data_IF_382106765658
#
_entry.id   IF_382106765658
#
_cell.length_a   1.000
_cell.length_b   1.000
_cell.length_c   1.000
_cell.angle_alpha   90.00
_cell.angle_beta   90.00
_cell.angle_gamma   90.00
#
_symmetry.space_group_name_H-M   'P 1'
#
loop_
_entity.id
_entity.type
_entity.pdbx_description
1 polymer ?
#
# COMPACT_ATOMS: atom_id res chain seq x y z
N UNK A 1 -11.10 -29.64 -20.95
CA UNK A 1 -11.78 -28.45 -20.36
C UNK A 1 -11.87 -27.42 -21.72
N UNK A 2 -12.82 -26.85 -21.91
CA UNK A 2 -13.29 -25.73 -23.18
C UNK A 2 -12.82 -24.56 -22.42
N UNK A 3 -11.52 -23.68 -22.37
CA UNK A 3 -11.13 -22.39 -21.52
C UNK A 3 -11.96 -21.55 -22.33
N UNK A 4 -12.44 -21.58 -23.62
CA UNK A 4 -13.75 -20.54 -23.86
C UNK A 4 -14.28 -20.38 -23.17
N UNK A 5 -15.27 -21.63 -22.85
CA UNK A 5 -16.49 -21.15 -21.82
C UNK A 5 -16.11 -21.14 -20.49
N UNK A 6 -14.84 -20.06 -19.80
CA UNK A 6 -14.70 -20.09 -18.72
C UNK A 6 -15.06 -18.87 -18.92
N UNK A 7 -15.60 -17.94 -17.38
CA UNK A 7 -15.30 -16.43 -17.20
C UNK A 7 -13.84 -15.66 -17.65
N UNK A 8 -13.53 -14.89 -18.21
CA UNK A 8 -12.46 -13.92 -18.53
C UNK A 8 -11.13 -14.04 -17.13
N UNK A 9 -12.10 -13.97 -15.60
CA UNK A 9 -10.99 -13.56 -14.78
C UNK A 9 -10.74 -15.39 -14.57
N UNK A 10 -11.05 -15.93 -14.47
CA UNK A 10 -10.66 -17.92 -14.33
C UNK A 10 -9.85 -18.17 -15.35
N UNK A 11 -10.16 -17.60 -16.56
CA UNK A 11 -9.24 -18.58 -17.91
C UNK A 11 -8.12 -17.31 -17.62
N UNK A 12 -7.65 -15.97 -17.30
CA UNK A 12 -6.85 -15.43 -17.34
C UNK A 12 -6.04 -16.19 -16.05
N UNK A 13 -6.55 -16.32 -15.24
CA UNK A 13 -5.67 -17.29 -13.68
C UNK A 13 -4.90 -18.96 -14.54
N UNK A 14 -5.98 -19.40 -15.02
CA UNK A 14 -5.25 -20.60 -15.74
C UNK A 14 -4.57 -20.74 -16.56
N UNK A 15 -4.74 -19.47 -17.30
CA UNK A 15 -3.57 -19.30 -18.84
C UNK A 15 -2.02 -18.41 -17.94
N UNK A 16 -1.99 -17.62 -17.00
CA UNK A 16 -0.86 -17.78 -15.98
C UNK A 16 -0.54 -18.70 -15.47
N UNK A 17 -1.22 -19.19 -14.91
CA UNK A 17 -0.78 -21.13 -13.92
C UNK A 17 -0.39 -21.81 -14.97
N UNK A 18 -0.57 -22.05 -15.85
CA UNK A 18 -0.02 -22.64 -17.64
C UNK A 18 0.79 -21.86 -17.76
N UNK A 19 1.36 -21.25 -17.52
CA UNK A 19 2.23 -20.33 -18.19
C UNK A 19 3.98 -20.51 -17.58
N UNK A 20 3.16 -20.10 -16.13
CA UNK A 20 4.47 -20.30 -15.64
C UNK A 20 4.86 -21.97 -15.00
N UNK A 21 3.64 -22.80 -15.24
CA UNK A 21 4.09 -24.22 -15.27
C UNK A 21 5.58 -24.24 -16.47
N UNK A 22 5.17 -23.97 -17.56
CA UNK A 22 5.95 -23.79 -18.66
C UNK A 22 7.31 -23.08 -18.68
N UNK A 23 7.10 -21.90 -17.86
CA UNK A 23 8.02 -20.93 -17.52
C UNK A 23 9.66 -22.33 -16.61
N UNK A 24 8.81 -22.75 -15.50
CA UNK A 24 9.57 -23.55 -15.19
C UNK A 24 9.77 -24.65 -15.87
N UNK A 25 9.42 -25.35 -16.47
CA UNK A 25 10.35 -26.24 -17.25
C UNK A 25 10.65 -26.02 -18.31
N UNK A 26 11.57 -24.47 -18.54
CA UNK A 26 11.88 -24.48 -19.93
C UNK A 26 13.36 -24.17 -19.31
N UNK A 27 14.21 -24.06 -20.47
CA UNK A 27 15.44 -23.96 -19.87
C UNK A 27 15.88 -22.78 -19.28
N UNK A 28 16.75 -22.97 -18.36
CA UNK A 28 17.71 -21.90 -17.41
C UNK A 28 17.93 -20.87 -18.32
N UNK A 29 17.96 -19.40 -17.82
CA UNK A 29 18.71 -18.10 -18.07
C UNK A 29 19.57 -17.88 -17.52
N UNK A 30 20.53 -18.06 -18.58
CA UNK A 30 22.03 -18.41 -18.40
C UNK A 30 22.96 -16.91 -19.13
N UNK A 31 23.79 -15.99 -18.12
CA UNK A 31 24.40 -15.17 -18.25
C UNK A 31 25.37 -15.01 -17.47
N UNK A 32 26.57 -14.13 -17.86
CA UNK A 32 27.81 -13.94 -17.18
C UNK A 32 27.83 -12.56 -16.98
N UNK A 33 28.40 -12.45 -15.66
CA UNK A 33 28.05 -11.07 -14.58
C UNK A 33 29.49 -10.48 -14.07
N UNK A 34 29.58 -9.63 -14.98
CA UNK A 34 31.47 -9.02 -14.60
C UNK A 34 31.19 -8.07 -13.69
N UNK A 35 32.00 -7.79 -12.54
CA UNK A 35 32.23 -6.83 -12.10
C UNK A 35 33.63 -6.28 -11.86
N UNK A 36 34.17 -4.84 -12.57
CA UNK A 36 35.20 -4.62 -12.42
C UNK A 36 35.21 -3.23 -11.42
N UNK A 37 36.52 -3.00 -10.82
CA UNK A 37 37.09 -2.52 -10.09
C UNK A 37 38.22 -1.23 -10.00
N UNK A 38 38.11 -0.62 -10.46
CA UNK A 38 39.35 0.44 -11.35
C UNK A 38 39.92 1.22 -9.89
N UNK A 39 41.14 1.13 -9.92
CA UNK A 39 41.36 2.17 -8.91
C UNK A 39 42.03 3.60 -9.59
N UNK A 40 42.07 5.15 -9.19
CA UNK A 40 42.38 5.79 -10.03
C UNK A 40 42.27 6.45 -8.51
N UNK A 41 43.68 7.02 -8.18
CA UNK A 41 43.92 8.42 -7.40
C UNK A 41 43.59 8.42 -6.09
N UNK A 42 43.67 6.77 -5.70
CA UNK A 42 43.63 6.17 -4.28
C UNK A 42 42.02 5.92 -4.53
N UNK A 43 41.25 6.54 -4.94
CA UNK A 43 39.81 5.92 -5.26
C UNK A 43 39.16 4.94 -5.87
N UNK A 44 38.40 4.34 -5.31
CA UNK A 44 37.81 2.91 -6.04
C UNK A 44 36.43 3.19 -6.83
N UNK A 45 36.23 2.78 -8.25
CA UNK A 45 35.11 3.01 -8.88
C UNK A 45 35.01 1.54 -9.35
N UNK A 46 33.47 0.95 -9.09
CA UNK A 46 33.07 -0.24 -9.17
C UNK A 46 31.96 -0.21 -10.48
N UNK A 47 32.45 -0.87 -12.07
CA UNK A 47 31.23 -1.11 -12.86
C UNK A 47 31.11 -2.31 -12.96
N UNK A 48 29.96 -2.92 -13.31
CA UNK A 48 29.07 -4.24 -13.20
C UNK A 48 28.27 -4.09 -14.66
N UNK A 49 28.63 -5.36 -15.29
CA UNK A 49 28.25 -5.53 -16.47
C UNK A 49 27.26 -6.81 -16.54
N UNK A 50 26.39 -7.08 -17.35
CA UNK A 50 25.69 -8.62 -17.67
C UNK A 50 25.46 -8.94 -19.28
N UNK A 51 26.36 -9.89 -19.65
CA UNK A 51 26.01 -10.24 -21.01
C UNK A 51 25.09 -11.84 -20.88
N UNK A 52 23.78 -11.79 -21.63
CA UNK A 52 23.08 -12.76 -21.68
C UNK A 52 23.46 -13.90 -22.48
N UNK A 53 23.80 -14.63 -22.22
CA UNK A 53 24.17 -16.23 -23.10
C UNK A 53 23.04 -16.90 -23.55
N UNK A 54 21.95 -17.30 -22.75
CA UNK A 54 20.56 -17.68 -22.85
C UNK A 54 19.72 -17.67 -22.04
N UNK A 55 18.80 -16.88 -23.57
CA UNK A 55 17.43 -16.24 -22.92
C UNK A 55 16.78 -17.09 -21.69
N UNK A 56 16.75 -18.91 -22.55
CA UNK A 56 16.01 -19.63 -21.75
C UNK A 56 14.67 -19.17 -21.31
N UNK A 57 14.08 -19.48 -20.39
CA UNK A 57 12.42 -19.05 -19.65
C UNK A 57 12.36 -17.46 -19.67
N UNK A 58 13.13 -17.13 -19.70
CA UNK A 58 12.82 -15.43 -19.74
C UNK A 58 12.15 -15.27 -21.26
N UNK A 59 12.66 -15.46 -22.09
CA UNK A 59 12.18 -15.42 -23.88
C UNK A 59 10.63 -16.30 -23.79
N UNK A 60 10.17 -17.24 -23.13
CA UNK A 60 8.72 -17.37 -22.97
C UNK A 60 8.02 -16.70 -22.27
N UNK A 61 8.77 -16.10 -21.41
CA UNK A 61 7.69 -14.81 -20.53
C UNK A 61 7.86 -13.71 -21.17
N UNK A 62 8.57 -12.94 -21.84
CA UNK A 62 8.79 -12.42 -22.95
C UNK A 62 7.49 -12.29 -23.89
N UNK A 63 7.74 -13.35 -24.52
CA UNK A 63 6.46 -13.63 -25.17
C UNK A 63 4.81 -13.87 -24.75
N UNK A 64 4.71 -14.27 -23.66
CA UNK A 64 3.79 -14.42 -22.77
C UNK A 64 3.09 -13.00 -22.35
N UNK A 65 4.06 -12.08 -22.10
CA UNK A 65 3.78 -10.34 -21.63
C UNK A 65 3.29 -10.06 -22.87
N UNK A 66 3.81 -10.31 -24.18
CA UNK A 66 3.38 -9.15 -25.60
C UNK A 66 1.88 -9.70 -25.86
N UNK A 67 1.64 -11.01 -25.07
CA UNK A 67 -0.32 -11.29 -25.24
C UNK A 67 -0.97 -10.58 -24.69
N UNK A 68 -0.65 -9.67 -23.62
CA UNK A 68 -1.17 -9.13 -22.31
C UNK A 68 -1.28 -8.03 -23.41
N UNK A 69 -3.13 -7.91 -23.30
CA UNK A 69 -3.35 -6.25 -24.10
C UNK A 69 -3.11 -5.28 -22.95
N UNK A 70 -1.90 -4.43 -22.80
CA UNK A 70 -1.87 -3.50 -21.95
C UNK A 70 -0.33 -2.96 -22.17
N UNK A 71 -0.24 -1.78 -22.02
CA UNK A 71 1.34 -1.16 -21.71
C UNK A 71 1.73 -1.95 -21.32
N UNK A 72 3.12 -2.72 -21.35
CA UNK A 72 3.86 -3.13 -20.25
C UNK A 72 4.32 -2.53 -19.64
N UNK A 73 3.70 -3.34 -18.07
CA UNK A 73 4.48 -2.52 -16.36
C UNK A 73 5.72 -2.04 -16.94
N UNK A 74 6.46 -1.07 -17.42
CA UNK A 74 7.54 -0.98 -17.50
C UNK A 74 8.17 -0.76 -15.65
N UNK A 75 7.78 -1.22 -14.83
CA UNK A 75 7.77 -1.15 -13.21
C UNK A 75 8.21 -2.62 -13.26
N UNK A 76 8.75 -3.63 -13.65
CA UNK A 76 9.61 -4.74 -13.38
C UNK A 76 11.00 -4.18 -12.53
N UNK A 77 11.22 -4.63 -11.58
CA UNK A 77 12.48 -4.43 -10.67
C UNK A 77 13.71 -4.69 -11.17
N UNK A 78 13.54 -4.37 -12.62
CA UNK A 78 14.46 -4.77 -12.88
C UNK A 78 15.67 -3.75 -13.08
N UNK A 79 16.76 -3.70 -11.70
CA UNK A 79 16.89 -2.02 -11.54
C UNK A 79 17.89 -2.19 -12.35
N UNK A 80 18.57 -0.72 -12.55
CA UNK A 80 18.86 -0.81 -13.81
C UNK A 80 20.21 -0.82 -14.11
N UNK A 81 20.53 -2.28 -14.24
CA UNK A 81 21.63 -2.45 -14.66
C UNK A 81 21.71 -2.05 -16.17
N UNK A 82 22.22 -1.47 -16.38
CA UNK A 82 23.21 -0.93 -17.35
C UNK A 82 23.81 -2.30 -18.32
N UNK A 83 22.88 -3.19 -18.97
CA UNK A 83 23.37 -4.00 -20.00
C UNK A 83 24.44 -3.46 -21.05
N UNK A 84 25.51 -3.66 -20.81
CA UNK A 84 26.93 -3.15 -20.99
C UNK A 84 26.98 -4.33 -21.55
N UNK A 85 27.56 -4.53 -22.47
CA UNK A 85 27.95 -5.97 -23.50
C UNK A 85 29.17 -5.87 -22.59
N UNK A 86 29.54 -6.62 -21.65
CA UNK A 86 30.33 -6.62 -20.51
C UNK A 86 31.80 -6.94 -21.28
N UNK A 87 32.56 -5.75 -21.77
CA UNK A 87 33.79 -5.37 -21.81
C UNK A 87 34.85 -6.53 -21.38
N UNK A 88 35.71 -6.80 -22.32
CA UNK A 88 36.94 -7.54 -22.14
C UNK A 88 37.94 -6.78 -20.95
N UNK A 89 37.62 -6.89 -20.01
CA UNK A 89 39.09 -5.89 -19.00
C UNK A 89 39.82 -7.36 -18.54
N UNK A 90 41.15 -6.98 -18.66
CA UNK A 90 42.02 -8.21 -18.03
C UNK A 90 42.43 -7.11 -16.68
N UNK A 91 42.44 -7.91 -15.97
CA UNK A 91 43.47 -7.82 -14.33
C UNK A 91 44.71 -7.12 -14.52
N UNK A 92 44.85 -5.70 -13.86
CA UNK A 92 46.04 -4.70 -14.02
C UNK A 92 46.06 -4.34 -15.30
N UNK A 93 44.83 -4.43 -16.07
CA UNK A 93 45.07 -3.46 -17.33
C UNK A 93 44.84 -2.00 -16.65
N UNK A 94 45.99 -1.26 -17.47
CA UNK A 94 46.04 0.12 -17.05
C UNK A 94 45.30 1.49 -18.57
N UNK A 95 44.79 2.38 -17.81
CA UNK A 95 43.76 3.43 -18.85
C UNK A 95 44.46 4.38 -19.05
N UNK A 96 45.27 4.85 -19.69
CA UNK A 96 45.25 6.51 -20.07
C UNK A 96 44.43 7.70 -19.81
N UNK A 97 44.90 8.57 -19.21
CA UNK A 97 43.65 9.84 -19.61
C UNK A 97 42.33 9.70 -19.17
N UNK A 98 41.96 8.92 -17.90
CA UNK A 98 40.92 8.46 -17.28
C UNK A 98 39.78 9.86 -17.26
N UNK A 99 38.61 10.00 -18.20
CA UNK A 99 37.86 11.44 -18.08
C UNK A 99 36.68 10.72 -16.56
N UNK A 100 36.85 11.72 -15.55
CA UNK A 100 35.84 11.78 -14.68
C UNK A 100 35.05 12.60 -14.65
N UNK A 101 33.39 12.34 -14.31
CA UNK A 101 32.14 12.93 -14.23
C UNK A 101 31.80 12.97 -13.31
N UNK A 102 31.75 14.01 -12.42
CA UNK A 102 30.59 14.02 -10.89
C UNK A 102 29.38 14.09 -11.54
N UNK A 103 28.26 13.39 -10.88
CA UNK A 103 26.85 13.52 -10.99
C UNK A 103 26.33 13.53 -9.74
N UNK A 104 25.68 14.71 -9.41
CA UNK A 104 24.60 14.91 -8.33
C UNK A 104 23.84 14.15 -8.59
N UNK A 105 22.68 13.54 -7.46
CA UNK A 105 21.50 12.73 -7.38
C UNK A 105 20.72 12.88 -5.60
N UNK A 106 19.58 13.52 -6.03
CA UNK A 106 18.87 13.06 -5.10
C UNK A 106 18.47 11.96 -4.68
N UNK A 107 18.22 11.28 -3.43
CA UNK A 107 18.07 9.94 -2.85
C UNK A 107 16.80 9.98 -2.66
N UNK A 108 15.97 9.12 -3.70
CA UNK A 108 14.23 9.27 -3.68
C UNK A 108 13.75 8.45 -2.38
N UNK A 109 12.50 8.97 -1.94
CA UNK A 109 12.08 7.80 -0.31
C UNK A 109 11.57 6.67 -1.49
N UNK A 110 11.27 5.62 -0.84
CA UNK A 110 11.05 3.95 -1.50
C UNK A 110 9.53 4.37 -2.09
N UNK A 111 9.32 4.06 -3.42
CA UNK A 111 8.05 3.82 -3.72
C UNK A 111 7.24 2.87 -2.65
N UNK A 112 5.69 3.53 -2.56
CA UNK A 112 4.82 2.50 -1.66
C UNK A 112 4.25 1.23 -2.80
N UNK A 113 4.22 0.38 -1.80
CA UNK A 113 4.36 -0.91 -1.99
C UNK A 113 3.02 -1.31 -3.13
N UNK A 114 3.05 -1.69 -4.15
CA UNK A 114 1.76 -2.28 -4.64
C UNK A 114 0.93 -3.78 -4.45
N UNK A 115 0.22 -3.96 -4.30
CA UNK A 115 -0.18 -5.79 -3.81
C UNK A 115 0.63 -6.74 -3.78
N UNK A 116 1.45 -6.80 -5.29
CA UNK A 116 2.51 -7.22 -5.65
C UNK A 116 3.23 -7.34 -4.23
N UNK A 117 4.24 -5.74 -4.42
CA UNK A 117 4.99 -6.62 -3.98
C UNK A 117 5.26 -5.95 -2.27
N UNK A 118 3.79 -5.94 -1.98
CA UNK A 118 3.36 -5.92 -0.24
C UNK A 118 3.32 -7.44 0.37
N UNK A 119 2.71 -8.42 -0.82
CA UNK A 119 2.30 -9.51 -0.52
C UNK A 119 4.06 -10.25 -0.30
N UNK A 120 4.76 -10.01 -1.35
CA UNK A 120 6.27 -10.26 -1.54
C UNK A 120 7.11 -9.88 -0.02
N UNK A 121 6.61 -8.84 0.32
CA UNK A 121 7.14 -8.10 1.77
C UNK A 121 6.66 -8.88 2.83
N UNK A 122 5.38 -9.12 2.99
CA UNK A 122 4.93 -10.22 4.30
C UNK A 122 5.33 -11.39 4.16
N UNK A 123 5.77 -12.06 3.02
CA UNK A 123 6.18 -13.53 2.54
C UNK A 123 7.69 -13.26 3.38
N UNK A 124 8.62 -12.07 3.24
CA UNK A 124 10.07 -12.08 3.53
C UNK A 124 10.48 -11.46 5.19
N UNK A 125 9.03 -10.93 5.84
CA UNK A 125 9.20 -10.62 6.70
C UNK A 125 9.41 -11.14 8.20
N UNK A 126 10.33 -11.21 8.55
CA UNK A 126 11.38 -11.66 9.75
C UNK A 126 11.48 -13.20 9.15
N UNK A 127 11.47 -13.34 8.10
CA UNK A 127 12.85 -14.21 7.84
C UNK A 127 13.84 -14.65 8.10
N UNK A 128 14.61 -13.82 8.61
CA UNK A 128 15.82 -13.85 8.88
C UNK A 128 15.85 -14.61 10.27
N UNK A 129 14.50 -14.36 11.12
CA UNK A 129 14.79 -14.39 12.37
C UNK A 129 13.89 -15.80 13.07
N UNK A 130 13.20 -16.42 11.63
CA UNK A 130 12.80 -17.25 11.51
C UNK A 130 13.55 -18.77 11.76
N UNK A 131 13.01 -20.14 12.09
CA UNK A 131 13.76 -21.40 12.12
C UNK A 131 13.57 -21.78 10.40
N UNK A 132 14.61 -22.06 10.18
CA UNK A 132 14.82 -23.36 8.52
C UNK A 132 13.59 -23.82 8.74
N UNK A 133 13.18 -24.71 9.34
CA UNK A 133 12.79 -25.95 9.44
C UNK A 133 10.79 -25.44 9.83
N UNK A 134 11.07 -24.13 10.17
CA UNK A 134 9.51 -23.64 10.62
C UNK A 134 8.50 -24.02 8.90
N UNK A 135 7.16 -24.10 9.79
CA UNK A 135 6.42 -24.41 8.50
C UNK A 135 5.75 -23.34 8.23
N UNK A 136 5.52 -22.10 9.00
CA UNK A 136 5.25 -20.85 8.31
C UNK A 136 6.57 -20.09 8.64
N UNK A 137 6.40 -19.11 7.08
CA UNK A 137 7.51 -18.11 7.63
C UNK A 137 6.93 -16.34 6.73
N UNK A 138 7.45 -15.59 7.50
CA UNK A 138 6.93 -14.60 7.19
C UNK A 138 5.39 -13.93 8.12
N UNK A 139 5.02 -13.11 7.54
CA UNK A 139 3.18 -12.96 7.83
C UNK A 139 2.00 -13.18 7.15
N UNK A 140 1.68 -13.82 8.05
CA UNK A 140 0.69 -14.89 7.30
C UNK A 140 0.66 -16.07 6.30
N UNK A 141 -0.20 -16.77 5.77
CA UNK A 141 -0.18 -17.46 4.96
C UNK A 141 -0.15 -17.40 3.95
N UNK A 142 0.14 -17.53 2.57
CA UNK A 142 -0.41 -17.46 1.29
C UNK A 142 -1.62 -17.05 0.81
N UNK A 143 -2.33 -18.19 1.61
CA UNK A 143 -4.31 -18.09 1.64
C UNK A 143 -4.42 -16.66 2.50
N UNK A 144 -3.74 -16.21 3.33
CA UNK A 144 -4.23 -15.16 4.08
C UNK A 144 -3.96 -13.91 3.94
N UNK A 145 -2.67 -14.17 3.57
CA UNK A 145 -2.31 -12.53 2.98
C UNK A 145 -3.44 -11.51 2.06
N UNK A 146 -3.27 -11.90 1.19
CA UNK A 146 -4.55 -11.00 0.35
C UNK A 146 -5.92 -10.40 1.36
N UNK A 147 -6.57 -11.35 2.06
CA UNK A 147 -7.54 -11.21 2.99
C UNK A 147 -7.47 -10.33 4.52
N UNK A 148 -5.95 -10.41 4.26
CA UNK A 148 -5.63 -9.26 5.53
C UNK A 148 -5.37 -7.79 4.85
N UNK A 149 -4.76 -7.76 3.66
CA UNK A 149 -4.84 -6.88 3.19
C UNK A 149 -6.33 -5.98 2.46
N UNK A 150 -7.14 -7.20 2.36
CA UNK A 150 -8.23 -6.34 1.91
C UNK A 150 -9.20 -5.94 3.47
N UNK A 151 -8.50 -6.57 4.44
CA UNK A 151 -9.19 -6.15 5.99
C UNK A 151 -8.90 -4.80 6.36
N UNK A 152 -7.14 -4.75 6.19
CA UNK A 152 -6.78 -2.93 6.34
C UNK A 152 -7.49 -1.76 5.40
N UNK A 153 -7.73 -1.98 3.57
CA UNK A 153 -8.65 -1.53 3.06
C UNK A 153 -10.07 -1.15 3.55
N UNK A 154 -10.73 -2.46 4.04
CA UNK A 154 -12.01 -1.91 4.29
C UNK A 154 -12.24 -1.29 5.65
N UNK A 155 -11.39 -1.51 6.56
CA UNK A 155 -11.14 -1.05 7.82
C UNK A 155 -10.36 0.73 7.63
N UNK A 156 -10.47 0.87 6.33
CA UNK A 156 -9.71 2.74 6.19
C UNK A 156 -8.67 3.02 6.95
N UNK A 157 -7.57 2.18 7.03
CA UNK A 157 -6.12 1.80 7.15
C UNK A 157 -5.52 2.63 6.14
N UNK A 158 -5.70 1.79 5.15
CA UNK A 158 -4.82 1.66 3.61
C UNK A 158 -6.12 1.93 2.80
N UNK A 159 -5.11 3.02 1.77
CA UNK A 159 -6.15 2.72 0.45
C UNK A 159 -5.58 2.73 -0.67
N UNK A 160 -6.16 2.25 -1.73
CA UNK A 160 -5.88 1.91 -3.23
C UNK A 160 -5.87 3.29 -3.48
N UNK A 161 -5.15 3.25 -4.45
CA UNK A 161 -4.23 4.85 -5.44
C UNK A 161 -4.23 4.14 -6.74
N UNK A 162 -4.87 4.04 -7.88
CA UNK A 162 -4.18 3.13 -8.93
C UNK A 162 -3.74 1.82 -8.67
N UNK A 163 -2.46 1.44 -8.88
CA UNK A 163 -1.59 0.29 -8.48
C UNK A 163 -1.27 0.50 -7.11
N UNK A 164 -1.07 1.30 -6.56
CA UNK A 164 -0.06 1.33 -5.14
C UNK A 164 -1.42 1.52 -3.88
N UNK A 165 -0.61 1.11 -2.53
CA UNK A 165 -1.17 0.81 -1.47
C UNK A 165 -0.97 1.84 -0.39
N UNK A 166 -1.59 3.19 -0.05
CA UNK A 166 -0.86 4.66 0.39
C UNK A 166 -1.76 4.35 1.83
N UNK A 167 -0.88 4.32 3.22
CA UNK A 167 -1.61 4.16 4.57
C UNK A 167 -2.12 5.91 4.29
N UNK A 168 -3.56 5.14 4.94
CA UNK A 168 -4.41 6.39 5.50
C UNK A 168 -4.40 7.15 6.91
N UNK A 169 -4.55 8.44 7.03
CA UNK A 169 -3.78 9.27 7.96
C UNK A 169 -4.34 8.26 9.37
N UNK A 170 -5.86 7.49 9.67
CA UNK A 170 -5.97 6.67 10.71
C UNK A 170 -5.22 5.42 10.79
N UNK A 171 -4.09 4.87 9.70
CA UNK A 171 -3.21 3.71 9.33
C UNK A 171 -2.09 4.10 10.15
N UNK A 172 -1.57 4.98 9.75
CA UNK A 172 -0.08 5.94 10.48
C UNK A 172 -0.41 6.24 11.93
N UNK A 173 -1.78 6.78 12.26
CA UNK A 173 -1.99 6.93 13.63
C UNK A 173 -1.95 5.94 14.75
N UNK A 174 -2.51 4.94 13.90
CA UNK A 174 -2.75 3.30 14.77
C UNK A 174 -1.26 3.46 14.98
N UNK A 175 -0.53 2.98 13.73
CA UNK A 175 0.92 2.43 14.10
C UNK A 175 1.42 3.43 15.29
N UNK A 176 1.40 4.24 15.29
CA UNK A 176 2.35 5.34 16.03
C UNK A 176 1.47 5.67 17.87
N UNK A 177 0.45 4.42 18.01
CA UNK A 177 0.17 4.42 19.48
C UNK A 177 -0.07 2.42 19.61
N UNK A 178 0.09 1.77 18.67
CA UNK A 178 0.32 0.59 19.12
C UNK A 178 1.89 0.70 20.00
N UNK A 179 2.63 -0.38 20.37
CA UNK A 179 3.66 -0.64 20.98
C UNK A 179 4.66 -1.72 20.05
N UNK A 180 5.95 -0.95 20.08
CA UNK A 180 7.24 -1.97 19.45
C UNK A 180 6.61 -3.35 18.69
N UNK A 181 6.59 -4.10 19.95
CA UNK A 181 6.43 -5.32 20.27
C UNK A 181 5.45 -5.92 18.92
N UNK A 182 3.94 -5.06 18.85
CA UNK A 182 3.39 -5.45 17.83
C UNK A 182 3.07 -4.82 16.68
N UNK A 183 3.90 -4.23 16.29
CA UNK A 183 4.26 -3.35 15.02
C UNK A 183 5.69 -4.13 14.20
N UNK A 184 6.15 -4.76 15.00
CA UNK A 184 7.55 -5.57 14.82
C UNK A 184 7.05 -7.48 14.45
N UNK A 185 7.81 -7.23 12.77
CA UNK A 185 7.54 -8.66 12.44
C UNK A 185 8.73 -9.70 13.08
N UNK A 186 8.74 -8.90 14.26
CA UNK A 186 9.62 -10.45 15.04
C UNK A 186 8.63 -11.39 16.07
N UNK A 187 7.58 -10.85 16.94
CA UNK A 187 7.01 -11.43 17.53
C UNK A 187 6.33 -12.70 16.75
N UNK A 188 5.73 -12.22 15.35
CA UNK A 188 5.62 -13.62 15.05
C UNK A 188 6.33 -14.56 14.64
N UNK A 189 7.63 -14.09 14.55
CA UNK A 189 8.82 -15.19 13.78
C UNK A 189 8.74 -15.80 15.46
N UNK A 190 9.00 -15.00 16.51
CA UNK A 190 8.98 -16.08 17.42
C UNK A 190 8.66 -17.30 18.04
N UNK A 191 6.64 -16.83 17.41
CA UNK A 191 5.46 -17.60 18.01
C UNK A 191 5.83 -18.89 16.98
N UNK A 192 6.05 -18.22 15.84
CA UNK A 192 6.44 -19.51 14.69
C UNK A 192 7.36 -20.69 15.47
N UNK A 193 8.53 -20.01 15.58
CA UNK A 193 9.42 -21.18 16.38
C UNK A 193 9.26 -21.36 17.47
N UNK A 194 8.60 -20.69 18.66
CA UNK A 194 7.80 -21.62 19.94
C UNK A 194 7.16 -22.83 19.23
N UNK A 195 6.11 -22.46 17.77
CA UNK A 195 5.53 -23.47 17.62
C UNK A 195 6.05 -24.44 16.96
N UNK A 196 7.07 -24.42 16.58
CA UNK A 196 8.23 -25.51 15.81
C UNK A 196 8.85 -26.36 16.65
N UNK A 197 9.51 -26.04 18.58
CA UNK A 197 9.53 -26.09 19.10
C UNK A 197 8.98 -27.10 19.96
N UNK A 198 7.31 -26.43 19.54
CA UNK A 198 6.55 -27.62 20.41
C UNK A 198 6.06 -29.09 19.48
N UNK A 199 5.97 -28.70 18.15
CA UNK A 199 6.36 -29.95 17.03
C UNK A 199 7.08 -30.83 17.14
N UNK A 200 8.56 -30.39 17.55
CA UNK A 200 9.73 -31.11 17.90
C UNK A 200 9.61 -31.81 19.40
N UNK A 201 8.56 -31.91 20.18
CA UNK A 201 8.67 -32.11 21.77
C UNK A 201 9.28 -31.68 22.39
N UNK A 202 10.15 -30.39 21.77
CA UNK A 202 11.02 -29.74 22.75
C UNK A 202 10.28 -28.62 23.74
N UNK A 203 8.74 -28.17 23.55
CA UNK A 203 8.63 -27.22 24.61
C UNK A 203 7.04 -27.73 25.26
N UNK A 204 6.38 -27.36 25.82
CA UNK A 204 4.84 -27.40 26.27
C UNK A 204 4.09 -26.45 25.73
N UNK A 205 3.07 -27.20 24.70
CA UNK A 205 1.61 -26.17 24.82
C UNK A 205 1.45 -25.13 24.99
N UNK A 206 1.01 -25.62 26.84
CA UNK A 206 0.74 -24.68 27.74
C UNK A 206 1.40 -23.77 28.22
N UNK A 207 2.39 -23.95 28.43
CA UNK A 207 3.68 -22.29 28.60
C UNK A 207 3.37 -21.28 27.41
N UNK A 208 3.35 -22.00 25.92
CA UNK A 208 3.20 -20.98 25.17
C UNK A 208 1.95 -19.99 24.95
N UNK A 209 0.66 -21.19 25.48
CA UNK A 209 -0.44 -20.32 25.35
C UNK A 209 -0.56 -19.09 26.62
N UNK A 210 0.17 -19.66 28.25
CA UNK A 210 0.35 -18.77 29.50
C UNK A 210 1.09 -17.39 28.89
N UNK A 211 2.06 -17.88 27.98
CA UNK A 211 2.81 -16.68 27.56
C UNK A 211 2.24 -15.29 26.66
N UNK A 212 1.01 -15.97 25.65
CA UNK A 212 0.10 -15.47 25.11
C UNK A 212 -0.97 -14.58 26.36
N UNK A 213 -1.32 -15.72 26.65
CA UNK A 213 -2.47 -14.74 28.01
C UNK A 213 -1.57 -13.60 28.70
N UNK A 214 -0.67 -13.91 29.36
CA UNK A 214 0.05 -13.19 30.08
C UNK A 214 0.62 -11.81 29.02
N UNK A 215 0.67 -11.63 27.81
CA UNK A 215 1.30 -10.54 26.88
C UNK A 215 0.12 -9.83 26.61
N UNK A 216 -1.14 -10.33 26.48
CA UNK A 216 -2.32 -9.75 26.65
C UNK A 216 -2.96 -9.43 27.32
N UNK A 217 -2.79 -9.56 28.73
CA UNK A 217 -3.13 -8.93 29.81
C UNK A 217 -2.29 -7.60 30.30
N UNK A 218 -1.03 -8.13 29.94
CA UNK A 218 0.14 -6.67 29.75
C UNK A 218 -0.38 -5.93 29.14
N UNK A 219 -0.60 -6.17 27.89
CA UNK A 219 -0.82 -4.41 26.65
C UNK A 219 -2.44 -4.19 27.24
N UNK A 220 -3.78 -4.77 27.42
CA UNK A 220 -4.36 -4.28 28.12
C UNK A 220 -4.71 -3.24 29.17
N UNK A 221 -3.83 -3.80 30.24
CA UNK A 221 -3.50 -3.04 31.41
C UNK A 221 -2.61 -1.79 30.60
N UNK A 222 -1.79 -2.06 29.98
CA UNK A 222 -0.81 -0.69 29.70
C UNK A 222 -1.49 0.13 28.60
N UNK A 223 -2.45 -0.33 28.07
CA UNK A 223 -3.14 0.82 27.00
C UNK A 223 -4.52 0.54 27.42
N UNK A 224 -5.22 1.37 28.48
CA UNK A 224 -6.25 1.03 29.05
C UNK A 224 -7.29 1.83 28.41
N UNK A 225 -6.28 3.15 28.06
CA UNK A 225 -7.20 4.61 27.42
C UNK A 225 -6.31 4.95 26.68
N UNK A 226 -6.47 5.22 25.84
CA UNK A 226 -5.70 6.37 24.73
C UNK A 226 -5.42 7.72 25.65
N UNK A 227 -3.76 8.33 25.67
CA UNK A 227 -3.65 9.73 25.83
C UNK A 227 -4.57 10.65 25.20
N UNK A 228 -4.49 11.65 26.02
CA UNK A 228 -5.34 12.90 25.26
C UNK A 228 -4.63 13.44 23.92
N UNK A 229 -3.69 13.09 24.07
CA UNK A 229 -2.70 13.79 23.04
C UNK A 229 -2.47 12.66 22.11
N UNK A 230 -3.14 11.40 22.42
CA UNK A 230 -3.30 10.13 20.93
C UNK A 230 -4.42 10.16 20.30
N UNK A 231 -5.98 10.64 21.39
CA UNK A 231 -7.16 11.04 21.08
C UNK A 231 -7.01 12.30 20.17
N UNK A 232 -6.60 12.83 20.40
CA UNK A 232 -6.36 14.31 18.98
C UNK A 232 -5.61 13.69 17.40
N UNK A 233 -4.93 12.58 17.60
CA UNK A 233 -4.51 12.41 16.33
C UNK A 233 -5.42 11.53 15.85
N UNK A 234 -6.50 10.88 16.53
CA UNK A 234 -7.83 10.59 15.68
C UNK A 234 -8.90 11.42 15.65
N UNK A 235 -8.72 12.50 16.01
CA UNK A 235 -9.63 13.88 15.77
C UNK A 235 -10.12 13.69 14.05
N UNK A 236 -10.84 13.97 13.93
CA UNK A 236 -10.91 13.63 12.00
C UNK A 236 -10.79 15.47 11.99
N UNK A 237 -9.97 15.75 10.90
CA UNK A 237 -9.93 17.21 10.76
C UNK A 237 -11.05 17.83 10.38
N UNK A 238 -12.55 18.60 10.89
CA UNK A 238 -13.27 19.23 10.39
C UNK A 238 -13.45 19.53 9.52
N UNK A 239 -13.65 19.47 7.88
CA UNK A 239 -13.83 20.38 7.39
C UNK A 239 -14.46 21.77 7.45
N UNK A 240 -13.62 22.93 7.68
CA UNK A 240 -14.22 24.13 7.84
C UNK A 240 -15.04 24.66 6.37
N UNK A 241 -16.44 24.81 6.30
CA UNK A 241 -17.20 25.45 5.11
C UNK A 241 -17.34 26.65 5.09
N UNK A 242 -16.86 27.64 5.76
CA UNK A 242 -17.57 29.14 6.05
C UNK A 242 -17.93 29.45 7.41
N UNK A 243 -18.25 30.90 7.51
CA UNK A 243 -18.49 31.11 9.25
C UNK A 243 -20.33 31.04 9.44
N UNK A 244 -19.93 30.79 10.94
CA UNK A 244 -21.54 30.86 11.63
C UNK A 244 -22.34 32.05 11.15
N UNK A 245 -23.50 31.88 10.62
CA UNK A 245 -24.45 33.36 10.63
C UNK A 245 -25.25 34.19 11.82
N UNK A 246 -24.88 32.92 12.99
CA UNK A 246 -25.19 33.03 14.35
C UNK A 246 -24.31 33.76 15.43
N UNK A 247 -22.93 33.20 15.20
CA UNK A 247 -21.78 33.76 16.16
C UNK A 247 -20.47 33.72 15.62
N UNK A 248 -20.39 33.56 14.55
CA UNK A 248 -18.97 34.07 13.78
C UNK A 248 -18.30 32.68 13.60
N UNK A 249 -18.30 31.93 14.53
CA UNK A 249 -17.71 30.81 14.69
C UNK A 249 -17.36 29.70 13.44
N UNK A 250 -16.78 28.69 13.46
CA UNK A 250 -16.47 28.17 12.08
C UNK A 250 -17.61 27.00 12.31
N UNK A 251 -18.29 26.85 10.56
CA UNK A 251 -18.99 25.97 10.66
C UNK A 251 -18.57 24.66 9.33
N UNK A 252 -18.70 23.58 10.23
CA UNK A 252 -17.75 21.99 9.91
C UNK A 252 -18.37 21.27 9.33
N UNK A 253 -18.41 20.30 8.36
CA UNK A 253 -18.92 19.32 8.04
C UNK A 253 -19.10 18.01 9.27
N UNK A 254 -20.42 17.46 9.26
CA UNK A 254 -20.24 16.28 9.89
C UNK A 254 -21.27 15.44 8.75
N UNK A 255 -21.24 14.13 9.57
CA UNK A 255 -21.65 13.01 8.37
C UNK A 255 -23.05 13.19 8.21
N UNK A 256 -23.77 14.32 8.93
CA UNK A 256 -25.20 14.16 8.29
C UNK A 256 -25.58 15.93 8.55
N UNK A 257 -25.10 16.62 8.58
CA UNK A 257 -25.34 17.93 8.94
C UNK A 257 -23.77 18.79 8.46
N UNK A 258 -24.44 20.53 8.52
CA UNK A 258 -23.43 21.50 9.00
C UNK A 258 -23.60 21.71 10.26
N UNK A 259 -22.15 22.19 11.24
CA UNK A 259 -22.74 22.42 12.00
C UNK A 259 -21.92 23.49 12.90
N UNK A 260 -22.33 24.41 13.84
CA UNK A 260 -21.25 25.28 14.50
C UNK A 260 -20.36 24.41 15.17
N UNK A 261 -18.65 24.66 15.35
CA UNK A 261 -18.21 23.98 16.26
C UNK A 261 -18.04 24.58 17.76
N UNK A 262 -18.49 26.27 17.43
CA UNK A 262 -18.65 26.84 19.32
C UNK A 262 -19.89 26.10 19.87
N UNK A 263 -18.85 25.76 21.08
CA UNK A 263 -19.83 24.85 22.23
C UNK A 263 -21.24 26.17 22.30
N UNK A 264 -22.49 25.55 23.08
CA UNK A 264 -23.64 26.38 23.18
C UNK A 264 -24.07 27.00 21.88
N UNK A 265 -23.46 27.38 20.56
CA UNK A 265 -24.27 27.41 19.14
C UNK A 265 -25.08 26.68 18.40
N UNK A 266 -26.54 26.53 18.67
CA UNK A 266 -27.13 25.66 17.90
C UNK A 266 -27.74 25.62 16.39
N UNK A 267 -26.28 26.56 15.65
CA UNK A 267 -26.77 26.46 14.10
C UNK A 267 -26.41 25.43 13.80
N UNK A 268 -27.74 24.82 12.75
CA UNK A 268 -27.24 23.24 11.89
C UNK A 268 -27.73 23.35 10.98
N UNK A 269 -27.78 22.77 9.76
CA UNK A 269 -27.80 22.58 8.43
C UNK A 269 -27.90 21.18 8.09
N UNK A 270 -29.06 20.22 7.77
CA UNK A 270 -29.09 19.09 7.58
C UNK A 270 -28.83 18.42 6.49
N UNK A 271 -28.40 17.85 6.02
CA UNK A 271 -28.04 17.25 4.60
C UNK A 271 -29.34 16.51 4.20
N UNK A 272 -30.39 16.18 4.60
CA UNK A 272 -31.67 15.54 4.49
C UNK A 272 -32.74 16.78 4.29
N UNK A 273 -32.07 18.08 4.21
CA UNK A 273 -33.00 19.24 4.17
C UNK A 273 -34.24 19.03 2.87
N UNK A 274 -35.16 19.40 3.35
CA UNK A 274 -37.00 18.99 2.57
C UNK A 274 -36.60 19.31 1.34
N UNK A 275 -35.88 21.00 1.18
CA UNK A 275 -36.31 21.46 -0.55
C UNK A 275 -35.32 20.76 -0.84
N UNK A 276 -33.89 20.11 -0.91
CA UNK A 276 -33.02 19.70 -2.08
C UNK A 276 -33.38 18.06 -1.50
N UNK A 277 -34.25 17.51 -0.80
CA UNK A 277 -34.64 15.92 -1.45
C UNK A 277 -36.21 15.96 -2.45
N UNK A 278 -36.77 16.99 -2.02
CA UNK A 278 -38.04 17.11 -2.97
C UNK A 278 -37.66 17.27 -4.41
N UNK A 279 -36.07 17.90 -4.35
CA UNK A 279 -35.89 18.43 -6.02
C UNK A 279 -34.47 17.29 -6.37
N UNK A 280 -34.40 16.30 -5.46
CA UNK A 280 -34.11 15.16 -6.40
C UNK A 280 -32.18 15.56 -6.25
N UNK A 281 -31.71 16.77 -5.53
CA UNK A 281 -30.47 16.98 -5.35
C UNK A 281 -30.04 17.14 -4.08
N UNK A 282 -28.47 16.72 -4.00
CA UNK A 282 -27.79 16.50 -3.20
C UNK A 282 -27.77 17.60 -2.18
N UNK A 283 -27.66 18.26 -1.03
CA UNK A 283 -27.48 19.17 -0.16
C UNK A 283 -25.44 18.90 0.17
N UNK A 284 -24.97 19.46 -1.19
CA UNK A 284 -23.40 19.54 -0.97
C UNK A 284 -22.76 20.48 0.05
N UNK A 285 -21.09 20.66 0.18
CA UNK A 285 -20.44 21.35 1.49
C UNK A 285 -20.48 22.80 0.26
N UNK A 286 -20.15 22.53 -0.97
CA UNK A 286 -20.35 23.93 -1.94
C UNK A 286 -21.55 24.94 -1.99
N UNK A 287 -22.74 23.62 -2.23
CA UNK A 287 -23.85 24.48 -2.14
C UNK A 287 -23.92 25.28 -0.36
N UNK A 288 -23.46 24.44 0.65
CA UNK A 288 -23.61 25.18 2.09
C UNK A 288 -22.24 26.40 2.14
N UNK A 289 -21.38 26.27 1.28
CA UNK A 289 -20.37 27.53 1.57
C UNK A 289 -21.15 28.57 1.19
N UNK A 290 -21.71 28.19 -0.38
CA UNK A 290 -22.41 29.60 -0.72
C UNK A 290 -23.51 30.10 -0.11
N UNK A 291 -24.11 28.98 0.34
CA UNK A 291 -25.37 30.36 1.37
C UNK A 291 -24.58 30.67 2.63
N UNK A 292 -23.95 29.86 3.23
CA UNK A 292 -23.07 30.58 4.47
C UNK A 292 -22.61 32.05 4.14
N UNK A 293 -21.98 31.91 2.70
CA UNK A 293 -20.67 33.70 1.80
C UNK A 293 -21.59 34.44 2.00
N UNK A 294 -22.82 34.20 0.85
CA UNK A 294 -23.97 35.29 0.37
C UNK A 294 -25.35 34.91 0.66
N UNK A 295 -25.97 34.40 0.87
CA UNK A 295 -27.29 33.13 1.93
C UNK A 295 -27.64 32.98 0.10
N UNK A 296 -27.17 32.96 -0.83
CA UNK A 296 -27.64 32.20 -1.64
C UNK A 296 -26.57 31.13 -2.75
N UNK A 297 -27.42 30.17 -3.30
CA UNK A 297 -26.36 29.23 -4.17
C UNK A 297 -27.07 28.88 -5.23
N UNK A 298 -26.18 29.04 -6.33
CA UNK A 298 -26.73 28.38 -7.77
C UNK A 298 -26.36 27.09 -7.76
N UNK A 299 -27.64 26.46 -7.60
CA UNK A 299 -27.74 24.74 -7.44
C UNK A 299 -28.40 24.80 -9.23
N UNK A 300 -27.80 23.56 -10.29
CA UNK A 300 -27.96 23.73 -11.48
C UNK A 300 -28.96 22.12 -11.44
N UNK A 301 -29.66 21.86 -12.72
CA UNK A 301 -30.27 20.60 -12.39
C UNK A 301 -31.33 20.16 -11.56
N UNK A 302 -32.51 21.48 -10.76
CA UNK A 302 -32.91 21.27 -9.78
C UNK A 302 -34.20 20.68 -10.12
N UNK A 303 -34.72 19.66 -9.96
CA UNK A 303 -35.89 19.31 -10.60
C UNK A 303 -37.39 19.70 -9.68
N UNK A 304 -38.52 20.45 -10.74
CA UNK A 304 -39.41 20.92 -9.97
C UNK A 304 -40.81 19.72 -9.91
N UNK A 305 -41.31 19.30 -8.65
CA UNK A 305 -42.22 18.72 -8.60
C UNK A 305 -43.57 19.07 -9.02
N UNK A 306 -43.67 20.49 -9.00
CA UNK A 306 -45.03 20.71 -10.36
C UNK A 306 -44.87 20.16 -11.99
N UNK A 307 -44.03 20.52 -12.54
CA UNK A 307 -43.94 20.56 -14.44
C UNK A 307 -42.55 19.42 -14.56
N UNK A 308 -42.17 18.47 -13.56
CA UNK A 308 -41.70 17.01 -14.10
C UNK A 308 -40.22 17.65 -14.72
N UNK A 309 -39.64 19.08 -15.02
CA UNK A 309 -38.63 18.97 -15.77
C UNK A 309 -37.26 19.95 -14.25
N UNK A 310 -36.72 19.62 -15.00
CA UNK A 310 -35.19 20.03 -14.48
C UNK A 310 -34.90 21.82 -15.08
N UNK A 311 -34.47 22.63 -13.66
CA UNK A 311 -33.65 23.92 -14.23
C UNK A 311 -33.10 24.44 -12.86
N UNK A 312 -32.66 25.61 -13.39
CA UNK A 312 -31.32 26.14 -12.75
C UNK A 312 -31.70 27.02 -11.48
N UNK A 313 -31.28 26.87 -10.33
CA UNK A 313 -32.02 27.75 -9.74
C UNK A 313 -30.95 28.74 -8.69
N UNK A 314 -31.46 30.10 -7.74
CA UNK A 314 -30.37 30.54 -7.12
C UNK A 314 -30.72 30.94 -5.61
#
# INVERSE_FOLDING_TARGET
ADLAALPESERNILTLAGARLLFAAAEPHIYEAVTAVFSCAGSEFTAKGKTVLCMGWKELERRYRATLKGKPDAEGDEGNELILDAPTFTEGQSFDSPAARVTAHDTQPPKPHTEASLLSAMERAGSADTDPDAERRGLGTPATRAAVIEKLVKSGFVQRKRKQLIPTKNGNNLVCVLPDTLTSPQLTAEWENALTQIARGAAEPEDFMRGIEEMARELVKAYPFLSENQKDLFKEEQTVIGKCPRCGGNVCEGRKNYYCEKKGCAFVMWKNDRFFEERKTAFTPKIAAALLAGGRAKVKKLYSPKTGKTYDGS
#
